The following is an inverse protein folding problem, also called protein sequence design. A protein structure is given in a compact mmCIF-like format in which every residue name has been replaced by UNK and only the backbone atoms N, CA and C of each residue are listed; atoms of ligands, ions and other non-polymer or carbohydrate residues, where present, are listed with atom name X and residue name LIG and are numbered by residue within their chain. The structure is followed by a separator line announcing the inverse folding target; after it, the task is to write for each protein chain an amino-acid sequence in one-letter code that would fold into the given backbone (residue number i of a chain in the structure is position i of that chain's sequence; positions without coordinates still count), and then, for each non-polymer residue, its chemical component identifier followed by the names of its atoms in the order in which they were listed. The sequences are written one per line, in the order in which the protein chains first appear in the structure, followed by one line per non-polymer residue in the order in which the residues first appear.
data_IF_629720573943
#
_entry.id   IF_629720573943
#
_cell.length_a   1.000
_cell.length_b   1.000
_cell.length_c   1.000
_cell.angle_alpha   90.00
_cell.angle_beta   90.00
_cell.angle_gamma   90.00
#
_symmetry.space_group_name_H-M   'P 1'
#
loop_
_entity.id
_entity.type
_entity.pdbx_description
1 polymer ?
#
# COMPACT_ATOMS: atom_id res chain seq x y z
N UNK A 1 -0.49 -11.32 11.01
CA UNK A 1 -0.71 -10.53 9.77
C UNK A 1 -0.40 -11.58 8.63
N UNK A 2 -1.22 -11.61 7.30
CA UNK A 2 -0.27 -11.66 6.08
C UNK A 2 -0.08 -10.36 5.23
N UNK A 3 0.81 -9.46 5.24
CA UNK A 3 1.58 -8.56 4.23
C UNK A 3 1.66 -9.45 2.73
N UNK A 4 1.17 -8.88 1.63
CA UNK A 4 1.90 -9.37 0.44
C UNK A 4 2.93 -8.35 -0.58
N UNK A 5 2.70 -7.20 0.80
CA UNK A 5 3.86 -6.31 0.22
C UNK A 5 4.88 -6.08 1.41
N UNK A 6 6.14 -6.60 0.80
CA UNK A 6 7.17 -6.43 2.37
C UNK A 6 7.04 -5.08 2.66
N UNK A 7 6.89 -4.63 3.72
CA UNK A 7 6.42 -3.61 4.59
C UNK A 7 8.08 -2.85 4.84
N UNK A 8 9.38 -3.20 4.77
CA UNK A 8 10.72 -3.00 4.96
C UNK A 8 10.62 -1.98 3.69
N UNK A 9 10.03 -2.49 2.54
CA UNK A 9 10.24 -1.17 1.68
C UNK A 9 9.92 0.37 1.46
N UNK A 10 8.84 -0.20 2.84
CA UNK A 10 8.05 1.74 3.04
C UNK A 10 9.08 2.27 4.06
N UNK A 11 9.55 1.87 4.91
CA UNK A 11 11.06 2.62 5.80
C UNK A 11 11.52 3.16 4.42
N UNK A 12 11.77 2.89 3.34
CA UNK A 12 12.70 3.70 2.81
C UNK A 12 11.92 4.89 1.86
N UNK A 13 12.79 5.79 1.62
CA UNK A 13 11.69 7.31 0.60
C UNK A 13 11.39 6.35 -0.98
N UNK A 14 10.21 6.66 -0.95
CA UNK A 14 9.44 6.18 -1.40
C UNK A 14 8.85 7.52 -2.27
N UNK A 15 8.73 7.87 -3.45
CA UNK A 15 7.74 9.27 -3.79
C UNK A 15 6.47 8.58 -4.43
N UNK A 16 5.48 9.06 -3.38
CA UNK A 16 3.73 9.33 -3.35
C UNK A 16 3.19 9.52 -4.49
N UNK A 17 1.92 9.90 -4.89
CA UNK A 17 1.21 9.97 -5.45
C UNK A 17 1.05 11.41 -5.63
N UNK A 18 1.51 12.67 -4.61
CA UNK A 18 1.06 13.61 -4.39
C UNK A 18 2.77 13.86 -4.93
N UNK A 19 3.54 13.09 -5.28
CA UNK A 19 5.24 13.79 -5.89
C UNK A 19 5.97 14.10 -4.98
N UNK A 20 5.27 13.80 -3.65
CA UNK A 20 6.53 14.38 -2.81
C UNK A 20 7.30 12.78 -2.05
N UNK A 21 8.62 13.16 -2.24
CA UNK A 21 9.71 11.63 -1.31
C UNK A 21 9.41 11.71 -0.61
N UNK A 22 8.79 10.66 0.48
CA UNK A 22 8.33 10.98 1.87
C UNK A 22 9.13 8.79 2.79
N UNK A 23 9.17 8.78 3.64
CA UNK A 23 8.58 7.48 3.93
C UNK A 23 7.56 7.49 4.97
N UNK A 24 7.07 5.92 4.51
CA UNK A 24 5.47 6.10 5.05
C UNK A 24 5.34 5.59 6.81
N UNK A 25 4.48 5.91 6.87
CA UNK A 25 3.88 5.28 8.19
C UNK A 25 3.48 4.09 8.24
N UNK A 26 3.60 3.03 8.82
CA UNK A 26 3.20 1.39 8.94
C UNK A 26 1.73 1.64 9.75
N UNK A 27 0.52 1.38 9.47
CA UNK A 27 -0.56 1.11 9.96
C UNK A 27 -1.20 -0.18 10.17
N UNK A 28 -0.78 -1.26 11.47
CA UNK A 28 -1.26 -2.66 10.97
C UNK A 28 -2.73 -3.00 11.49
N UNK A 29 -3.54 -2.22 12.06
CA UNK A 29 -4.73 -2.16 12.59
C UNK A 29 -5.69 -1.37 11.89
N UNK A 30 -5.99 -1.27 10.57
CA UNK A 30 -6.95 0.00 9.80
C UNK A 30 -8.70 -1.13 9.87
N UNK A 31 -9.46 -0.44 10.25
CA UNK A 31 -10.88 -1.52 10.31
C UNK A 31 -11.44 -0.33 8.93
N UNK A 32 -12.23 -1.35 8.10
CA UNK A 32 -12.96 -0.72 7.17
C UNK A 32 -14.24 -1.85 7.16
N UNK A 33 -15.16 -1.48 5.99
CA UNK A 33 -16.27 -2.42 6.24
C UNK A 33 -16.26 -3.49 5.58
N UNK A 34 -15.17 -4.08 5.27
CA UNK A 34 -14.63 -5.34 5.07
C UNK A 34 -13.36 -6.06 5.79
N UNK A 35 -13.10 -5.52 7.03
CA UNK A 35 -12.13 -6.20 8.10
C UNK A 35 -11.06 -5.00 8.11
N UNK A 36 -10.65 -5.80 9.00
CA UNK A 36 -9.15 -5.44 9.54
C UNK A 36 -7.99 -5.32 8.29
N UNK A 37 -7.53 -4.04 8.11
CA UNK A 37 -6.04 -4.10 6.84
C UNK A 37 -5.21 -3.64 7.62
N UNK A 38 -3.69 -4.24 6.94
CA UNK A 38 -2.44 -3.24 7.05
C UNK A 38 -2.39 -2.19 6.27
N UNK A 39 -2.25 -1.18 6.66
CA UNK A 39 -1.86 0.62 5.85
C UNK A 39 -0.81 1.23 5.72
N UNK A 40 -0.22 1.65 5.11
CA UNK A 40 0.61 2.72 4.93
C UNK A 40 0.09 3.96 4.91
N UNK A 41 0.58 5.24 5.14
CA UNK A 41 0.06 6.49 5.15
C UNK A 41 1.12 7.35 4.73
N UNK A 42 0.82 8.54 3.95
CA UNK A 42 1.64 9.51 3.41
C UNK A 42 1.64 10.39 4.67
N UNK A 43 2.91 10.70 4.72
CA UNK A 43 2.84 12.08 6.57
C UNK A 43 2.43 13.03 5.28
N UNK A 44 2.23 13.26 3.94
CA UNK A 44 2.34 14.77 3.52
C UNK A 44 0.90 15.07 2.90
N UNK A 45 0.09 14.04 2.29
CA UNK A 45 -0.67 14.29 1.93
C UNK A 45 -2.09 13.13 2.45
N UNK A 46 -1.90 12.31 3.47
CA UNK A 46 -2.68 11.57 4.32
C UNK A 46 -2.65 10.50 3.93
N UNK A 47 -2.75 10.29 2.25
CA UNK A 47 -3.59 9.35 1.74
C UNK A 47 -2.95 8.03 2.58
N UNK A 48 -4.16 6.91 2.46
CA UNK A 48 -3.64 5.40 3.07
C UNK A 48 -3.38 4.36 1.82
N UNK A 49 -2.89 3.52 1.50
CA UNK A 49 -2.60 2.58 0.65
C UNK A 49 -2.77 1.08 1.59
N UNK A 50 -3.59 0.61 1.20
CA UNK A 50 -3.30 -1.12 1.94
C UNK A 50 -2.24 -1.84 1.13
N UNK A 51 -1.89 -2.41 1.97
CA UNK A 51 -0.52 -3.20 1.50
C UNK A 51 -0.44 -4.45 2.00
N UNK A 52 -1.57 -5.21 2.10
CA UNK A 52 -2.32 -6.64 2.15
C UNK A 52 -3.08 -7.37 0.86
N UNK A 53 -4.09 -6.14 0.80
CA UNK A 53 -4.73 -6.69 -0.38
C UNK A 53 -5.81 -5.51 -1.02
N UNK A 54 -5.69 -5.72 -2.15
CA UNK A 54 -6.86 -4.74 -2.94
C UNK A 54 -8.35 -4.29 -2.10
N UNK A 55 -8.55 -3.16 -1.29
CA UNK A 55 -9.30 -2.69 -1.03
C UNK A 55 -10.26 -1.43 -1.49
N UNK A 56 -11.81 -1.03 -1.56
CA UNK A 56 -11.91 -0.22 -2.02
C UNK A 56 -12.04 1.39 -1.11
N UNK A 57 -11.83 0.73 0.10
CA UNK A 57 -11.45 2.32 1.29
C UNK A 57 -10.46 2.84 1.20
N UNK A 58 -9.72 2.19 0.64
CA UNK A 58 -7.78 2.40 0.49
C UNK A 58 -7.43 3.16 -1.39
N UNK A 59 -6.43 4.00 -0.97
CA UNK A 59 -5.97 4.41 -2.52
C UNK A 59 -5.25 2.48 -3.02
N UNK A 60 -4.79 2.53 -4.06
CA UNK A 60 -4.35 1.21 -4.73
C UNK A 60 -2.45 2.10 -4.54
N UNK A 61 -1.85 0.70 -3.87
CA UNK A 61 -0.90 0.86 -3.24
C UNK A 61 0.63 0.73 -4.68
N UNK A 62 -0.21 -0.71 -6.18
CA UNK A 62 0.74 -0.25 -7.19
C UNK A 62 0.64 0.92 -7.82
N UNK A 63 -0.30 1.75 -7.69
CA UNK A 63 -0.17 3.18 -7.86
C UNK A 63 1.50 3.92 -7.93
N UNK A 64 1.84 3.66 -6.80
CA UNK A 64 3.37 4.13 -6.46
C UNK A 64 4.13 3.57 -7.37
N UNK A 65 3.93 2.85 -8.35
CA UNK A 65 5.30 2.20 -9.02
C UNK A 65 5.16 3.13 -10.23
N UNK A 66 4.09 3.78 -10.55
CA UNK A 66 3.77 4.84 -11.38
C UNK A 66 5.07 5.84 -11.06
N UNK A 67 5.39 6.40 -9.94
CA UNK A 67 6.75 7.31 -9.49
C UNK A 67 8.23 6.31 -9.00
N UNK A 68 7.88 5.09 -9.14
CA UNK A 68 9.07 4.21 -8.36
C UNK A 68 9.28 3.07 -9.05
N UNK A 69 9.68 2.97 -10.10
CA UNK A 69 9.99 2.04 -10.96
C UNK A 69 10.82 0.42 -10.27
N UNK A 70 10.18 -0.15 -10.60
CA UNK A 70 10.41 -1.59 -9.65
C UNK A 70 10.41 -1.79 -8.63
N UNK A 71 9.17 -0.83 -7.82
CA UNK A 71 8.93 -0.82 -6.00
C UNK A 71 8.28 -2.52 -5.98
N UNK A 72 7.82 -3.00 -6.36
CA UNK A 72 7.59 -4.07 -6.41
C UNK A 72 7.60 -5.64 -7.62
N UNK A 73 7.98 -6.74 -6.80
CA UNK A 73 7.69 -7.84 -7.76
C UNK A 73 7.07 -8.24 -8.45
N UNK A 74 6.84 -9.21 -9.70
CA UNK A 74 5.88 -9.42 -10.65
C UNK A 74 5.02 -10.39 -9.19
N UNK A 75 5.92 -11.06 -8.47
CA UNK A 75 5.13 -12.01 -7.28
C UNK A 75 4.31 -11.77 -6.49
N UNK A 76 4.34 -10.30 -5.78
CA UNK A 76 3.62 -9.34 -4.89
C UNK A 76 2.87 -8.59 -5.31
N UNK A 77 2.94 -8.08 -6.55
CA UNK A 77 1.83 -7.48 -7.73
C UNK A 77 0.69 -8.23 -7.97
N UNK A 78 1.09 -9.91 -8.10
CA UNK A 78 0.53 -11.49 -8.48
C UNK A 78 -0.39 -11.32 -7.09
N UNK A 79 0.37 -11.96 -5.83
CA UNK A 79 -0.25 -12.00 -4.34
C UNK A 79 -1.49 -10.67 -4.27
N UNK A 80 -1.05 -9.68 -4.20
CA UNK A 80 -1.92 -8.40 -4.12
C UNK A 80 -3.11 -8.57 -4.70
N UNK A 81 -2.82 -8.70 -6.06
CA UNK A 81 -4.45 -8.71 -6.87
C UNK A 81 -5.30 -9.97 -6.41
N UNK A 82 -4.82 -11.20 -6.13
CA UNK A 82 -5.87 -12.15 -6.11
C UNK A 82 -6.36 -12.24 -5.03
N UNK A 83 -6.13 -11.47 -3.76
CA UNK A 83 -6.86 -10.82 -2.60
C UNK A 83 -7.33 -9.87 -2.79
N UNK A 84 -8.51 -9.71 -3.34
CA UNK A 84 -9.46 -8.60 -3.46
C UNK A 84 -11.05 -8.21 -3.19
N UNK A 85 -11.44 -7.36 -2.31
CA UNK A 85 -12.76 -7.47 -2.20
C UNK A 85 -14.10 -6.89 -3.30
N UNK A 86 -14.84 -7.77 -2.99
CA UNK A 86 -15.82 -7.52 -4.22
C UNK A 86 -15.81 -5.73 -3.96
N UNK A 87 -16.00 -5.05 -5.53
CA UNK A 87 -16.42 -3.92 -5.89
C UNK A 87 -17.81 -3.15 -5.54
#
# INVERSE_FOLDING_TARGET
MHYYMNPQKFHNTIKCVCNESVNFEIIDEIECDWGIHSVIQCPKCQELFSIDNICPAFCDVLDLEKNNFNLFSEKEKFDYTLNSHPN
#
